data_IF_731405153992
#
_entry.id   IF_731405153992
#
_cell.length_a   1.000
_cell.length_b   1.000
_cell.length_c   1.000
_cell.angle_alpha   90.00
_cell.angle_beta   90.00
_cell.angle_gamma   90.00
#
_symmetry.space_group_name_H-M   'P 1'
#
loop_
_entity.id
_entity.type
_entity.pdbx_description
1 polymer ?
#
# COMPACT_ATOMS: atom_id res chain seq x y z
N UNK A 1 6.49 -7.97 18.23
CA UNK A 1 6.39 -7.43 20.01
C UNK A 1 4.97 -8.11 20.81
N UNK A 2 5.84 -8.13 22.12
CA UNK A 2 5.08 -9.22 22.71
C UNK A 2 4.22 -8.40 23.93
N UNK A 3 3.18 -8.39 23.88
CA UNK A 3 1.90 -8.03 25.22
C UNK A 3 1.46 -9.21 26.24
N UNK A 4 1.36 -9.16 27.32
CA UNK A 4 0.80 -9.88 28.27
C UNK A 4 0.13 -9.60 29.48
N UNK A 5 -1.85 -9.97 29.13
CA UNK A 5 -2.45 -9.68 29.89
C UNK A 5 -3.24 -10.46 30.36
N UNK A 6 -3.18 -10.79 31.73
CA UNK A 6 -4.77 -11.88 32.32
C UNK A 6 -4.69 -13.29 31.65
N UNK A 7 -3.23 -13.64 31.37
CA UNK A 7 -2.75 -15.18 31.21
C UNK A 7 -3.06 -15.09 29.41
N UNK A 8 -3.47 -13.96 28.79
CA UNK A 8 -3.09 -14.04 27.52
C UNK A 8 -1.85 -13.36 26.66
N UNK A 9 -1.55 -14.09 26.00
CA UNK A 9 -0.36 -13.24 24.53
C UNK A 9 -0.30 -13.33 23.57
N UNK A 10 -0.30 -11.57 23.68
CA UNK A 10 -0.21 -11.57 22.07
C UNK A 10 1.20 -11.77 21.35
N UNK A 11 1.58 -11.90 19.82
CA UNK A 11 2.79 -11.88 19.37
C UNK A 11 2.55 -11.72 18.20
N UNK A 12 3.31 -10.68 17.27
CA UNK A 12 3.61 -10.09 16.37
C UNK A 12 4.82 -11.18 15.51
N UNK A 13 4.88 -12.24 14.99
CA UNK A 13 5.63 -12.99 14.30
C UNK A 13 5.78 -12.72 12.47
N UNK A 14 6.75 -12.22 12.55
CA UNK A 14 7.43 -12.09 11.01
C UNK A 14 8.12 -13.32 10.40
N UNK A 15 7.58 -13.96 9.07
CA UNK A 15 8.53 -14.61 8.65
C UNK A 15 8.65 -14.44 7.40
N UNK A 16 9.90 -14.84 7.00
CA UNK A 16 10.30 -14.75 5.67
C UNK A 16 10.17 -16.24 4.58
N UNK A 17 9.63 -15.75 3.61
CA UNK A 17 9.57 -16.85 2.73
C UNK A 17 10.02 -17.27 1.52
N UNK A 18 10.01 -18.63 1.50
CA UNK A 18 10.90 -19.05 -0.46
C UNK A 18 11.10 -17.99 -1.31
N UNK A 19 10.13 -17.07 -1.52
CA UNK A 19 9.78 -16.11 -2.53
C UNK A 19 10.81 -14.86 -2.37
N UNK A 20 11.37 -14.77 -0.67
CA UNK A 20 11.86 -13.63 -0.35
C UNK A 20 11.32 -13.28 0.42
N UNK A 21 9.74 -12.89 0.37
CA UNK A 21 8.86 -12.14 0.72
C UNK A 21 8.67 -12.21 2.40
N UNK A 22 8.35 -10.91 3.20
CA UNK A 22 8.35 -11.12 4.53
C UNK A 22 6.48 -11.45 4.71
N UNK A 23 6.08 -11.97 5.68
CA UNK A 23 4.71 -11.96 6.13
C UNK A 23 4.41 -12.22 7.50
N UNK A 24 4.00 -11.12 7.57
CA UNK A 24 3.47 -10.45 9.23
C UNK A 24 2.35 -11.68 9.62
N UNK A 25 2.14 -12.41 10.85
CA UNK A 25 1.42 -13.11 11.67
C UNK A 25 1.38 -12.26 13.02
N UNK A 26 -0.32 -12.27 13.77
CA UNK A 26 -0.80 -11.95 14.80
C UNK A 26 -0.95 -13.24 15.53
N UNK A 27 -0.72 -13.67 16.69
CA UNK A 27 -0.80 -14.90 17.36
C UNK A 27 -1.27 -14.24 18.90
N UNK A 28 -2.70 -14.54 19.14
CA UNK A 28 -2.71 -14.78 20.19
C UNK A 28 -3.14 -16.04 21.32
N UNK A 29 -2.15 -16.37 22.50
CA UNK A 29 -2.60 -17.45 23.16
C UNK A 29 -3.10 -17.44 24.57
N UNK A 30 -3.96 -18.09 24.60
CA UNK A 30 -4.03 -18.31 26.28
C UNK A 30 -3.37 -19.01 27.08
N UNK A 31 -2.95 -18.72 28.24
CA UNK A 31 -1.41 -19.68 28.82
C UNK A 31 -2.40 -19.56 30.38
N UNK A 32 -1.82 -21.04 30.85
CA UNK A 32 -2.46 -21.43 32.49
C UNK A 32 -1.46 -22.05 32.89
N UNK A 33 -1.00 -21.93 33.61
CA UNK A 33 0.10 -22.46 34.48
C UNK A 33 1.49 -22.95 34.13
N UNK A 34 1.93 -21.88 32.89
CA UNK A 34 2.48 -21.65 32.00
C UNK A 34 2.75 -22.48 31.04
N UNK A 35 1.28 -22.83 30.66
CA UNK A 35 1.48 -23.80 29.36
C UNK A 35 0.13 -23.06 28.49
N UNK A 36 0.74 -22.82 27.06
CA UNK A 36 -0.30 -22.83 25.77
C UNK A 36 -1.02 -23.61 25.82
N UNK A 37 -2.81 -23.40 26.06
CA UNK A 37 -3.80 -24.00 25.85
C UNK A 37 -4.77 -24.30 25.03
N UNK A 38 -4.80 -22.55 24.60
CA UNK A 38 -5.03 -22.30 23.02
C UNK A 38 -4.63 -21.60 22.07
N UNK A 39 -4.86 -21.52 20.93
CA UNK A 39 -4.25 -20.52 19.92
C UNK A 39 -5.08 -19.91 18.75
N UNK A 40 -4.97 -18.55 18.92
CA UNK A 40 -5.58 -18.20 17.39
C UNK A 40 -4.62 -17.24 16.47
N UNK A 41 -4.26 -17.69 15.27
CA UNK A 41 -3.37 -17.27 14.86
C UNK A 41 -3.69 -16.31 13.78
N UNK A 42 -3.92 -14.95 13.00
CA UNK A 42 -4.78 -14.56 11.98
C UNK A 42 -3.62 -13.56 11.16
N UNK A 43 -3.41 -13.67 9.62
CA UNK A 43 -2.41 -12.98 9.19
C UNK A 43 -2.46 -11.74 9.82
N UNK A 44 -1.57 -11.00 9.89
CA UNK A 44 -1.36 -9.36 8.84
C UNK A 44 -1.45 -8.83 8.29
N UNK A 45 -2.78 -8.26 7.50
CA UNK A 45 -2.60 -7.43 6.23
C UNK A 45 -1.82 -6.80 5.84
N UNK A 46 -0.68 -6.27 5.69
CA UNK A 46 0.00 -5.49 4.97
C UNK A 46 -0.81 -4.36 4.98
N UNK A 47 -0.33 -2.73 5.45
CA UNK A 47 -0.69 -1.47 5.44
C UNK A 47 -1.37 -1.24 4.01
N UNK A 48 -2.26 -0.93 3.78
CA UNK A 48 -2.49 -0.19 2.30
C UNK A 48 -1.46 0.57 1.88
N UNK A 49 -0.57 0.89 0.49
CA UNK A 49 -0.01 1.46 0.24
C UNK A 49 -0.21 2.92 0.56
N UNK A 50 0.47 3.62 0.68
CA UNK A 50 -0.10 5.11 1.89
C UNK A 50 -0.58 5.69 0.16
N UNK A 51 -1.60 6.48 0.79
CA UNK A 51 -2.49 7.05 -0.47
C UNK A 51 -1.45 8.18 -1.32
N UNK A 52 -1.16 7.87 -2.28
CA UNK A 52 -0.23 8.86 -2.85
C UNK A 52 -0.74 10.00 -2.61
N UNK A 53 0.42 11.10 -2.44
CA UNK A 53 -0.31 12.66 -2.25
C UNK A 53 -1.05 13.03 -3.30
N UNK A 54 -2.50 13.01 -2.48
CA UNK A 54 -3.81 14.04 -3.47
C UNK A 54 -3.44 15.18 -4.34
N UNK A 55 -2.91 15.13 -5.04
CA UNK A 55 -2.20 16.08 -6.13
C UNK A 55 -3.34 17.08 -6.12
N UNK A 56 -3.22 18.14 -6.11
CA UNK A 56 -4.12 19.50 -6.30
C UNK A 56 -4.51 19.51 -7.62
N UNK A 57 -3.86 18.68 -9.02
CA UNK A 57 -4.44 18.63 -9.66
C UNK A 57 -5.74 17.76 -10.17
N UNK A 58 -6.27 18.05 -11.00
CA UNK A 58 -7.33 17.47 -11.69
C UNK A 58 -6.52 15.82 -12.15
N UNK A 59 -7.35 14.98 -12.11
CA UNK A 59 -6.76 13.18 -12.42
C UNK A 59 -6.25 13.57 -14.15
N UNK A 60 -5.76 12.89 -14.45
CA UNK A 60 -5.19 12.93 -16.09
C UNK A 60 -5.76 11.45 -16.69
N UNK A 61 -6.14 11.74 -18.09
CA UNK A 61 -7.12 10.87 -18.81
C UNK A 61 -6.42 9.08 -18.61
N UNK A 62 -7.90 8.51 -18.24
CA UNK A 62 -7.40 7.04 -17.88
C UNK A 62 -6.97 6.07 -19.29
N UNK A 63 -6.13 5.23 -18.81
CA UNK A 63 -5.63 4.35 -20.12
C UNK A 63 -7.20 3.81 -20.73
N UNK A 64 -7.18 3.89 -20.93
CA UNK A 64 -8.93 3.12 -21.26
C UNK A 64 -9.38 4.30 -22.68
N UNK A 65 -9.31 5.79 -22.69
CA UNK A 65 -9.24 6.23 -23.00
C UNK A 65 -8.19 6.51 -25.15
N UNK A 66 -8.63 7.00 -25.96
CA UNK A 66 -7.60 7.52 -26.89
C UNK A 66 -6.13 8.20 -26.26
N UNK A 67 -5.32 8.21 -27.04
CA UNK A 67 -4.11 8.42 -26.82
C UNK A 67 -4.78 10.28 -26.82
N UNK A 68 -4.37 10.94 -25.53
CA UNK A 68 -4.51 12.36 -25.35
C UNK A 68 -2.88 13.36 -25.37
N UNK A 69 -3.01 14.34 -26.21
CA UNK A 69 -2.02 15.13 -26.13
C UNK A 69 -2.18 16.57 -24.85
N UNK A 70 -1.23 17.12 -24.87
CA UNK A 70 -1.41 18.24 -23.78
C UNK A 70 -2.05 19.27 -24.38
N UNK A 71 -1.76 19.46 -25.69
CA UNK A 71 -2.71 20.37 -26.12
C UNK A 71 -4.20 20.44 -26.24
N UNK A 72 -4.62 18.92 -26.04
CA UNK A 72 -5.91 18.82 -25.72
C UNK A 72 -6.59 18.89 -24.51
N UNK A 73 -5.61 19.15 -23.66
CA UNK A 73 -5.76 19.59 -21.72
C UNK A 73 -5.93 20.88 -21.34
N UNK A 74 -7.14 21.33 -20.60
CA UNK A 74 -7.05 22.60 -20.47
C UNK A 74 -6.08 23.02 -19.19
N UNK A 75 -5.13 22.23 -18.89
CA UNK A 75 -3.98 22.50 -17.66
C UNK A 75 -3.10 21.36 -17.13
N UNK A 76 -2.57 21.61 -16.30
CA UNK A 76 -1.41 20.47 -15.34
C UNK A 76 -2.48 19.56 -15.03
N UNK A 77 -2.16 17.80 -15.21
CA UNK A 77 -2.83 16.82 -14.59
C UNK A 77 -2.06 15.74 -14.06
N UNK A 78 -2.85 15.05 -13.08
CA UNK A 78 -1.94 14.49 -12.27
C UNK A 78 -1.86 12.95 -13.27
N UNK A 79 -0.84 12.55 -13.03
CA UNK A 79 -0.80 11.04 -14.27
C UNK A 79 -0.32 9.77 -13.44
N UNK A 80 0.37 10.53 -11.87
CA UNK A 80 0.75 9.29 -10.88
C UNK A 80 2.23 8.62 -11.97
N UNK A 81 2.56 7.80 -11.72
CA UNK A 81 3.89 6.46 -11.77
C UNK A 81 3.15 5.52 -13.49
N UNK A 82 1.68 5.43 -13.51
CA UNK A 82 1.47 4.83 -14.50
C UNK A 82 1.45 5.21 -16.04
N UNK A 83 1.42 6.68 -16.31
CA UNK A 83 1.27 7.93 -17.14
C UNK A 83 1.19 7.43 -18.82
N UNK A 84 -0.01 7.01 -18.73
CA UNK A 84 -0.65 6.17 -19.81
C UNK A 84 -0.27 6.41 -21.34
N UNK A 85 -0.52 8.23 -21.37
CA UNK A 85 -0.72 8.78 -22.55
C UNK A 85 0.48 9.70 -22.23
N UNK A 86 1.77 8.99 -22.08
CA UNK A 86 3.06 10.06 -21.73
C UNK A 86 2.68 11.19 -21.97
N UNK A 87 2.30 11.96 -20.65
CA UNK A 87 1.73 13.45 -20.23
C UNK A 87 2.99 13.97 -19.47
N UNK A 88 3.65 13.00 -18.99
CA UNK A 88 4.78 13.49 -17.73
C UNK A 88 6.16 13.75 -18.14
N UNK A 89 6.61 13.97 -18.96
CA UNK A 89 8.29 13.82 -19.98
C UNK A 89 9.21 13.88 -18.27
N UNK A 90 9.04 14.50 -17.41
CA UNK A 90 10.15 14.57 -16.42
C UNK A 90 9.94 13.68 -15.24
N UNK A 91 9.08 13.06 -14.79
CA UNK A 91 8.67 11.56 -14.49
C UNK A 91 8.04 11.84 -12.92
N UNK A 92 7.53 13.26 -12.42
CA UNK A 92 7.69 14.16 -11.57
C UNK A 92 5.95 13.65 -10.73
N UNK A 93 4.85 13.03 -11.58
CA UNK A 93 3.83 12.30 -11.79
C UNK A 93 2.75 13.82 -11.83
N UNK A 94 3.14 14.96 -12.77
CA UNK A 94 2.25 15.49 -12.98
C UNK A 94 2.66 16.03 -14.83
N UNK A 95 1.79 15.52 -15.37
CA UNK A 95 1.29 15.66 -16.75
C UNK A 95 1.28 17.08 -17.05
N UNK A 96 1.53 18.18 -18.11
CA UNK A 96 1.48 19.05 -18.90
C UNK A 96 1.25 20.32 -18.51
N UNK A 97 2.36 20.59 -17.12
CA UNK A 97 2.89 22.11 -16.73
C UNK A 97 3.50 22.43 -17.34
N UNK A 98 4.20 22.42 -18.56
CA UNK A 98 4.63 23.64 -19.43
C UNK A 98 4.05 23.83 -20.66
N UNK A 99 2.95 23.86 -20.71
CA UNK A 99 1.36 23.59 -21.54
C UNK A 99 1.54 25.47 -21.84
#
# INVERSE_FOLDING_TARGET
MLDVSGGIVTVTIDVLRPDGTEQSYEGTYTVRGGVIVDAAIRLVEPPAPPDEPESTYPPGPSADEPDVDCEDLPGPVWVGSSDPHRLDADGDGIGCEWN
#
